data_IF_083922769429
#
_entry.id   IF_083922769429
#
_cell.length_a   1.000
_cell.length_b   1.000
_cell.length_c   1.000
_cell.angle_alpha   90.00
_cell.angle_beta   90.00
_cell.angle_gamma   90.00
#
_symmetry.space_group_name_H-M   'P 1'
#
loop_
_entity.id
_entity.type
_entity.pdbx_description
1 polymer ?
#
# COMPACT_ATOMS: atom_id res chain seq x y z
N UNK A 1 -3.08 10.87 -8.77
CA UNK A 1 -2.53 9.97 -7.74
C UNK A 1 -3.45 9.33 -6.82
N UNK A 2 -2.97 8.15 -6.07
CA UNK A 2 -3.45 7.62 -5.01
C UNK A 2 -2.17 6.74 -4.59
N UNK A 3 -2.48 6.52 -3.03
CA UNK A 3 -1.18 5.84 -2.70
C UNK A 3 -1.82 4.29 -2.40
N UNK A 4 -1.44 3.59 -2.98
CA UNK A 4 -1.90 1.97 -2.49
C UNK A 4 -0.84 1.19 -1.23
N UNK A 5 -1.78 0.52 -0.74
CA UNK A 5 -1.14 -0.66 0.68
C UNK A 5 -0.86 -1.75 -0.52
N UNK A 6 -0.05 -2.21 0.68
CA UNK A 6 0.52 -4.15 -0.23
C UNK A 6 -0.97 -4.78 -0.07
N UNK A 7 -2.17 -5.16 0.45
CA UNK A 7 -3.23 -5.51 -0.07
C UNK A 7 -3.68 -5.45 -1.32
N UNK A 8 -3.88 -3.70 -1.83
CA UNK A 8 -4.15 -3.36 -2.98
C UNK A 8 -3.97 -4.54 -4.29
N UNK A 9 -2.15 -3.90 -4.03
CA UNK A 9 -1.10 -4.46 -4.72
C UNK A 9 -1.18 -6.08 -5.62
N UNK A 10 -1.43 -6.62 -3.76
CA UNK A 10 -1.30 -8.42 -3.68
C UNK A 10 -2.83 -8.70 -4.44
N UNK A 11 -3.98 -7.86 -4.28
CA UNK A 11 -4.83 -8.39 -5.19
C UNK A 11 -5.47 -8.14 -6.46
N UNK A 12 -4.26 -6.91 -6.92
CA UNK A 12 -4.51 -7.10 -8.72
C UNK A 12 -3.56 -8.47 -8.68
N UNK A 13 -2.22 -8.27 -8.44
CA UNK A 13 -1.48 -9.46 -9.04
C UNK A 13 -1.69 -10.76 -8.56
N UNK A 14 -3.04 -11.27 -7.62
CA UNK A 14 -3.81 -12.83 -7.83
C UNK A 14 -5.50 -12.78 -8.16
N UNK A 15 -5.29 -11.40 -9.11
CA UNK A 15 -6.76 -11.04 -9.83
C UNK A 15 -7.37 -11.52 -9.06
N UNK A 16 -7.85 -10.89 -7.65
CA UNK A 16 -9.35 -10.58 -6.98
C UNK A 16 -9.89 -9.87 -7.16
N UNK A 17 -10.93 -9.67 -6.83
CA UNK A 17 -12.27 -9.06 -6.65
C UNK A 17 -11.77 -7.78 -6.44
N UNK A 18 -12.24 -6.61 -7.58
CA UNK A 18 -11.72 -4.87 -7.46
C UNK A 18 -10.53 -5.26 -8.51
N UNK A 19 -9.39 -6.53 -8.84
CA UNK A 19 -7.96 -5.94 -9.64
C UNK A 19 -8.27 -4.86 -10.21
N UNK A 20 -9.33 -4.77 -11.25
CA UNK A 20 -9.58 -4.25 -12.09
C UNK A 20 -9.45 -1.97 -11.91
N UNK A 21 -9.72 -1.65 -10.60
CA UNK A 21 -9.76 -0.52 -10.04
C UNK A 21 -8.08 -0.49 -10.37
N UNK A 22 -7.07 -1.28 -9.80
CA UNK A 22 -5.82 -1.14 -9.32
C UNK A 22 -5.15 -1.28 -11.21
N UNK A 23 -5.65 -1.92 -11.48
CA UNK A 23 -5.37 -1.74 -13.34
C UNK A 23 -5.22 -0.91 -13.49
N UNK A 24 -6.87 0.28 -14.07
CA UNK A 24 -6.60 1.58 -13.98
C UNK A 24 -5.67 1.99 -13.51
N UNK A 25 -5.63 2.41 -12.37
CA UNK A 25 -4.59 3.42 -11.62
C UNK A 25 -3.13 2.76 -12.29
N UNK A 26 -2.63 1.85 -12.65
CA UNK A 26 -1.12 1.55 -12.78
C UNK A 26 -1.01 1.69 -13.82
N UNK A 27 -2.15 1.64 -15.34
CA UNK A 27 -2.00 1.87 -16.61
C UNK A 27 -1.94 3.77 -16.97
N UNK A 28 -2.39 4.30 -16.00
CA UNK A 28 -2.55 5.76 -15.98
C UNK A 28 -1.26 6.10 -15.25
N UNK A 29 -0.68 5.42 -14.69
CA UNK A 29 0.87 5.91 -14.12
C UNK A 29 0.41 6.48 -12.69
N UNK A 30 -0.48 6.53 -11.95
CA UNK A 30 -1.02 7.12 -10.74
C UNK A 30 -1.22 6.39 -9.64
N UNK A 31 -0.18 5.01 -9.22
CA UNK A 31 0.03 4.54 -8.10
C UNK A 31 1.45 4.69 -7.85
N UNK A 32 1.17 5.61 -6.57
CA UNK A 32 2.26 5.18 -5.29
C UNK A 32 2.24 4.28 -4.43
N UNK A 33 3.29 3.58 -3.73
CA UNK A 33 3.75 2.72 -3.23
C UNK A 33 4.96 3.40 -2.29
N UNK A 34 5.03 3.46 -0.92
CA UNK A 34 5.84 3.14 0.36
C UNK A 34 6.52 2.00 -0.44
N UNK A 35 8.03 2.43 0.46
CA UNK A 35 9.33 1.52 0.23
C UNK A 35 9.12 -0.17 1.36
N UNK A 36 8.15 0.47 2.41
CA UNK A 36 7.85 -0.57 3.45
C UNK A 36 6.61 -1.38 2.64
N UNK A 37 5.72 -0.45 1.73
CA UNK A 37 4.48 -1.91 1.32
C UNK A 37 4.86 -2.34 0.28
N UNK A 38 6.03 -2.01 -0.38
CA UNK A 38 7.21 -2.35 -1.84
C UNK A 38 7.76 -3.67 -0.92
N UNK A 39 8.68 -3.78 0.11
CA UNK A 39 9.11 -4.68 0.30
C UNK A 39 7.84 -6.22 1.31
N UNK A 40 6.72 -5.41 1.55
CA UNK A 40 5.75 -5.93 2.03
C UNK A 40 5.49 -7.25 0.69
N UNK A 41 4.84 -6.53 -0.49
CA UNK A 41 4.59 -7.62 -1.27
C UNK A 41 5.90 -8.51 -1.91
N UNK A 42 6.97 -7.98 -1.77
CA UNK A 42 7.86 -8.49 -2.26
C UNK A 42 7.98 -9.94 -2.09
N UNK A 43 8.27 -9.72 -0.33
CA UNK A 43 8.07 -10.72 0.83
C UNK A 43 6.74 -11.89 0.62
N UNK A 44 5.85 -11.11 0.32
CA UNK A 44 4.75 -12.32 0.10
C UNK A 44 4.56 -12.94 -1.26
N UNK A 45 5.38 -12.22 -2.23
CA UNK A 45 5.41 -13.30 -2.99
C UNK A 45 6.48 -14.48 -3.36
N UNK A 46 7.41 -14.12 -2.51
CA UNK A 46 8.41 -14.97 -2.42
C UNK A 46 7.95 -15.99 -1.36
N UNK A 47 7.19 -15.91 -0.26
CA UNK A 47 6.38 -16.70 0.46
C UNK A 47 5.60 -17.24 -0.26
N UNK A 48 4.81 -17.18 -0.86
CA UNK A 48 4.16 -17.94 -2.24
C UNK A 48 4.76 -19.07 -3.13
N UNK A 49 6.36 -18.45 -3.43
CA UNK A 49 7.12 -19.77 -4.18
C UNK A 49 7.25 -19.05 -4.94
N UNK A 50 7.15 -17.92 -5.41
CA UNK A 50 7.89 -17.08 -6.64
C UNK A 50 9.12 -17.63 -6.54
N UNK A 51 10.06 -17.41 -7.28
CA UNK A 51 11.42 -17.57 -7.60
C UNK A 51 12.29 -16.08 -7.64
N UNK A 52 12.80 -15.32 -7.29
CA UNK A 52 13.31 -14.18 -7.07
C UNK A 52 13.40 -13.67 -8.21
N UNK A 53 13.81 -14.41 -9.40
CA UNK A 53 13.90 -13.92 -10.82
C UNK A 53 12.41 -13.47 -10.99
N UNK A 54 11.34 -13.93 -10.89
CA UNK A 54 9.85 -13.61 -11.39
C UNK A 54 9.54 -12.69 -10.56
N UNK A 55 9.71 -12.72 -8.94
CA UNK A 55 9.14 -11.36 -8.00
C UNK A 55 9.76 -10.15 -9.08
N UNK A 56 10.89 -10.28 -9.15
CA UNK A 56 12.04 -9.24 -9.42
C UNK A 56 11.05 -8.36 -11.18
N UNK A 57 10.93 -9.45 -11.78
CA UNK A 57 10.36 -8.90 -13.33
C UNK A 57 8.63 -8.23 -12.58
N UNK A 58 7.49 -9.14 -11.82
CA UNK A 58 6.54 -8.76 -11.56
C UNK A 58 6.65 -7.22 -11.27
N UNK A 59 7.56 -6.99 -10.18
CA UNK A 59 7.44 -5.60 -9.96
C UNK A 59 7.53 -4.94 -10.45
N UNK A 60 8.69 -4.89 -11.26
CA UNK A 60 9.28 -3.97 -12.50
C UNK A 60 8.16 -3.81 -13.52
N UNK A 61 7.35 -4.73 -13.85
CA UNK A 61 6.48 -4.40 -14.11
C UNK A 61 5.08 -3.95 -14.09
N UNK A 62 5.13 -3.08 -12.53
CA UNK A 62 3.71 -2.59 -11.50
C UNK A 62 3.84 -1.29 -12.39
N UNK A 63 4.86 -0.65 -12.73
CA UNK A 63 4.55 0.91 -13.23
C UNK A 63 4.17 1.90 -12.11
N UNK A 64 4.54 1.33 -10.72
CA UNK A 64 4.43 2.25 -9.28
C UNK A 64 5.36 3.17 -9.52
N UNK A 65 4.70 4.28 -8.65
CA UNK A 65 5.94 4.79 -8.15
C UNK A 65 6.52 4.79 -6.69
N UNK A 66 7.58 4.64 -6.93
CA UNK A 66 7.60 3.73 -5.07
C UNK A 66 8.48 5.32 -4.59
N UNK A 67 7.98 5.60 -3.32
CA UNK A 67 8.80 6.87 -2.20
C UNK A 67 9.65 5.88 -1.27
N UNK A 68 10.58 6.01 -0.93
CA UNK A 68 11.30 6.29 -0.02
C UNK A 68 10.70 6.02 1.43
N UNK A 69 10.72 5.15 2.28
CA UNK A 69 10.06 6.47 4.12
C UNK A 69 11.66 6.98 4.33
N UNK A 70 11.13 8.41 4.06
CA UNK A 70 12.62 9.31 4.78
C UNK A 70 12.33 9.64 6.69
N UNK A 71 13.14 9.95 6.96
CA UNK A 71 13.26 10.51 8.53
C UNK A 71 11.79 11.23 8.66
N UNK A 72 10.97 12.46 7.57
CA UNK A 72 9.48 12.85 8.37
C UNK A 72 8.85 12.25 8.49
N UNK A 73 8.77 11.20 7.08
CA UNK A 73 7.38 9.40 7.32
C UNK A 73 7.71 8.78 8.26
N UNK A 74 9.00 8.90 8.97
CA UNK A 74 9.21 7.72 9.85
C UNK A 74 8.64 8.12 11.49
N UNK A 75 9.66 9.31 10.96
CA UNK A 75 8.07 10.01 12.34
C UNK A 75 6.85 10.07 12.65
N UNK A 76 6.17 10.73 11.20
CA UNK A 76 4.75 10.64 11.13
C UNK A 76 4.30 8.88 11.30
N UNK A 77 4.88 7.85 10.59
CA UNK A 77 4.18 6.79 11.12
C UNK A 77 4.24 6.21 12.36
N UNK A 78 5.71 6.51 13.04
CA UNK A 78 5.51 6.42 14.67
C UNK A 78 4.26 7.15 15.18
N UNK A 79 3.98 8.15 15.20
CA UNK A 79 3.10 9.12 15.83
C UNK A 79 1.85 8.35 15.89
N UNK A 80 1.56 7.92 14.32
CA UNK A 80 0.15 7.34 14.20
C UNK A 80 -0.23 5.75 14.93
N UNK A 81 1.08 5.62 15.53
CA UNK A 81 0.89 4.60 16.41
C UNK A 81 -0.24 4.85 17.87
N UNK A 82 -0.26 5.85 18.23
CA UNK A 82 -1.06 6.13 19.04
C UNK A 82 -2.80 6.52 18.72
N UNK A 83 -2.94 6.54 17.92
CA UNK A 83 -4.19 6.80 17.24
C UNK A 83 -5.25 5.74 16.32
N UNK A 84 -4.11 4.43 15.82
CA UNK A 84 -4.53 3.22 15.21
C UNK A 84 -4.17 1.85 16.10
N UNK A 85 -3.82 2.31 17.02
CA UNK A 85 -3.40 1.03 17.58
C UNK A 85 -4.35 -0.01 18.16
N UNK A 86 -5.48 0.38 18.82
CA UNK A 86 -6.80 -0.33 19.34
C UNK A 86 -7.49 -0.29 17.39
N UNK A 87 -6.67 -0.36 16.34
CA UNK A 87 -7.78 -0.81 15.46
C UNK A 87 -6.42 -1.83 15.32
N UNK A 88 -5.55 -2.46 15.37
CA UNK A 88 -4.43 -3.72 15.19
C UNK A 88 -3.67 -3.07 14.11
N UNK A 89 -3.46 -1.62 13.24
CA UNK A 89 -2.71 -1.41 12.26
C UNK A 89 -0.95 -1.86 12.50
N UNK A 90 -0.33 -2.51 11.32
CA UNK A 90 0.82 -2.80 11.09
C UNK A 90 1.47 -1.98 11.07
N UNK A 91 3.26 -1.49 11.31
CA UNK A 91 4.33 -0.29 10.78
C UNK A 91 3.78 -0.11 9.39
N UNK A 92 3.94 -1.98 8.78
CA UNK A 92 3.39 -1.11 6.93
C UNK A 92 1.95 -0.20 6.88
N UNK A 93 1.47 -0.79 7.50
CA UNK A 93 -0.47 -0.02 7.28
C UNK A 93 0.10 1.32 7.60
N UNK A 94 0.33 1.61 8.70
CA UNK A 94 0.82 3.06 9.17
C UNK A 94 2.25 3.88 8.30
N UNK A 95 2.90 2.95 7.53
CA UNK A 95 3.70 3.73 6.75
C UNK A 95 3.20 4.22 5.37
N UNK A 96 2.17 3.40 5.03
CA UNK A 96 0.93 3.89 3.81
C UNK A 96 0.04 4.87 4.28
N UNK A 97 -0.24 5.12 4.95
CA UNK A 97 -1.04 6.28 5.66
C UNK A 97 -0.09 7.54 5.97
N UNK A 98 1.21 7.61 6.14
CA UNK A 98 2.01 8.39 6.79
C UNK A 98 2.45 8.79 5.13
N UNK A 99 2.18 8.21 4.29
CA UNK A 99 3.07 8.89 2.99
C UNK A 99 1.80 9.14 2.50
N UNK A 100 1.13 8.95 2.15
CA UNK A 100 -0.67 9.46 1.91
C UNK A 100 -0.96 10.58 2.47
N UNK A 101 -0.83 10.91 3.94
CA UNK A 101 -0.63 12.29 4.67
C UNK A 101 -0.01 13.57 4.41
N UNK A 102 1.42 12.89 4.16
CA UNK A 102 2.34 13.72 3.66
C UNK A 102 2.26 14.47 2.16
N UNK A 103 1.67 13.00 1.06
CA UNK A 103 1.30 13.74 0.08
C UNK A 103 -0.04 14.57 -0.58
N UNK A 104 -0.65 14.38 0.59
CA UNK A 104 -2.25 14.84 1.00
C UNK A 104 -3.06 14.05 -0.50
N UNK A 105 -2.99 12.56 -0.51
CA UNK A 105 -3.56 11.60 -1.02
C UNK A 105 -4.44 10.54 -0.57
N UNK A 106 -5.44 10.00 -1.48
CA UNK A 106 -6.39 9.03 -0.95
C UNK A 106 -5.60 7.65 -1.08
N UNK A 107 -6.34 7.14 -0.04
CA UNK A 107 -5.47 5.34 0.25
C UNK A 107 -6.40 4.30 -0.72
N UNK A 108 -6.12 3.87 -1.58
CA UNK A 108 -6.43 2.68 -1.32
C UNK A 108 -6.27 1.34 -1.23
N UNK A 109 -7.06 0.42 -0.13
CA UNK A 109 -6.88 -0.64 0.40
C UNK A 109 -7.58 -1.94 0.32
N UNK A 110 -7.77 -3.17 -0.08
CA UNK A 110 -8.58 -4.52 0.48
C UNK A 110 -8.61 -4.44 1.83
N UNK A 111 -8.28 -3.84 2.53
CA UNK A 111 -8.79 -4.40 3.89
C UNK A 111 -9.35 -3.44 4.80
N UNK A 112 -10.81 -4.47 4.77
CA UNK A 112 -12.08 -3.41 5.66
C UNK A 112 -11.85 -3.31 6.99
N UNK A 113 -10.83 -3.66 7.88
CA UNK A 113 -10.55 -2.96 9.11
C UNK A 113 -10.36 -1.37 8.94
N UNK A 114 -10.03 -0.94 8.01
CA UNK A 114 -10.01 0.57 7.62
C UNK A 114 -10.92 1.35 7.85
N UNK A 115 -11.81 0.86 7.23
CA UNK A 115 -13.35 2.15 7.70
C UNK A 115 -13.43 2.18 9.16
N UNK A 116 -12.76 0.95 9.68
CA UNK A 116 -13.40 1.72 11.26
C UNK A 116 -12.43 2.79 11.66
N UNK A 117 -11.29 3.24 11.00
CA UNK A 117 -10.49 3.88 11.55
C UNK A 117 -11.34 5.41 11.82
N UNK A 118 -10.93 6.38 12.93
CA UNK A 118 -11.66 7.50 12.82
C UNK A 118 -10.36 8.39 12.42
N UNK A 119 -10.20 8.95 11.21
CA UNK A 119 -9.28 9.45 10.78
C UNK A 119 -9.65 10.36 9.34
N UNK A 120 -8.64 11.59 9.02
CA UNK A 120 -8.85 12.36 7.72
C UNK A 120 -8.77 11.95 6.78
N UNK A 121 -7.82 10.65 6.61
CA UNK A 121 -7.39 10.12 5.74
C UNK A 121 -8.80 9.65 4.59
N UNK A 122 -8.81 9.71 3.16
CA UNK A 122 -9.66 9.47 2.18
C UNK A 122 -9.13 7.93 2.40
N UNK A 123 -9.75 7.15 2.61
CA UNK A 123 -9.57 5.71 2.47
C UNK A 123 -10.46 4.99 1.54
N UNK A 124 -10.00 4.13 0.33
CA UNK A 124 -10.75 3.74 -0.72
C UNK A 124 -10.82 2.18 -1.18
N UNK A 125 -11.90 1.57 -0.28
CA UNK A 125 -11.90 0.34 -0.30
C UNK A 125 -11.87 -0.40 -1.70
N UNK A 126 -10.85 -1.20 -2.10
CA UNK A 126 -11.01 -1.92 -3.03
C UNK A 126 -12.38 -2.78 -3.65
N UNK A 127 -12.92 -3.63 -2.74
CA UNK A 127 -14.35 -4.26 -3.31
C UNK A 127 -14.96 -4.10 -1.58
#
# INVERSE_FOLDING_TARGET
MVVLDASAVLAYLQDENGSEKVDVILAEGKGMMSTVNYAEVVGKLLEAGLPESSVKSVMANLDLNVESLDDAQAWKTGLLRMTTKEFGLSLGDRACLALAGIKNLPVVTADKQWDKLKTNFKIIQLR
#
